data_IF_276202986039
#
_entry.id   IF_276202986039
#
_cell.length_a   1.000
_cell.length_b   1.000
_cell.length_c   1.000
_cell.angle_alpha   90.00
_cell.angle_beta   90.00
_cell.angle_gamma   90.00
#
_symmetry.space_group_name_H-M   'P 1'
#
loop_
_entity.id
_entity.type
_entity.pdbx_description
1 polymer ?
#
# COMPACT_ATOMS: atom_id res chain seq x y z
N UNK A 1 -15.88 -3.51 -38.86
CA UNK A 1 -16.30 -4.29 -37.16
C UNK A 1 -15.66 -3.30 -36.08
N UNK A 2 -16.27 -3.10 -35.11
CA UNK A 2 -15.50 -1.97 -33.97
C UNK A 2 -15.23 -3.70 -32.70
N UNK A 3 -14.40 -3.54 -32.65
CA UNK A 3 -14.26 -4.59 -31.61
C UNK A 3 -14.34 -3.87 -29.93
N UNK A 4 -15.00 -4.45 -29.45
CA UNK A 4 -15.94 -4.09 -28.09
C UNK A 4 -14.43 -4.76 -26.86
N UNK A 5 -13.68 -4.07 -25.99
CA UNK A 5 -12.62 -4.29 -25.05
C UNK A 5 -12.99 -4.24 -23.62
N UNK A 6 -13.29 -4.93 -23.40
CA UNK A 6 -13.58 -4.52 -21.42
C UNK A 6 -12.15 -4.10 -20.83
N UNK A 7 -12.45 -2.99 -20.47
CA UNK A 7 -11.63 -2.13 -19.36
C UNK A 7 -11.81 -1.52 -18.33
N UNK A 8 -10.81 -1.53 -17.41
CA UNK A 8 -11.52 -0.74 -16.01
C UNK A 8 -10.91 0.54 -16.06
N UNK A 9 -11.21 1.47 -15.56
CA UNK A 9 -10.59 2.87 -14.67
C UNK A 9 -10.63 2.94 -13.54
N UNK A 10 -9.17 3.08 -12.62
CA UNK A 10 -9.47 3.33 -11.45
C UNK A 10 -7.83 4.79 -11.06
N UNK A 11 -7.94 4.43 -10.32
CA UNK A 11 -6.72 5.54 -9.45
C UNK A 11 -5.73 4.98 -8.79
N UNK A 12 -4.76 5.87 -8.70
CA UNK A 12 -3.78 6.33 -7.08
C UNK A 12 -4.07 6.81 -6.24
N UNK A 13 -3.98 5.92 -5.29
CA UNK A 13 -4.58 6.80 -3.67
C UNK A 13 -2.55 6.99 -3.08
N UNK A 14 -2.18 7.55 -3.67
CA UNK A 14 -0.75 8.46 -3.33
C UNK A 14 -0.94 10.19 -2.53
N UNK A 15 -1.84 10.47 -2.68
CA UNK A 15 -2.05 11.97 -1.78
C UNK A 15 -2.89 11.49 -0.41
N UNK A 16 -2.57 12.40 0.47
CA UNK A 16 -3.56 12.01 1.69
C UNK A 16 -4.65 12.43 1.72
N UNK A 17 -5.14 14.09 0.47
CA UNK A 17 -6.93 14.14 0.49
C UNK A 17 -7.35 12.89 -0.19
N UNK A 18 -6.70 11.71 -1.26
CA UNK A 18 -7.49 11.10 -1.75
C UNK A 18 -8.04 9.57 -0.69
N UNK A 19 -6.45 9.81 0.07
CA UNK A 19 -7.15 8.53 0.99
C UNK A 19 -8.34 9.33 2.79
N UNK A 20 -8.44 10.28 2.66
CA UNK A 20 -9.19 11.15 3.18
C UNK A 20 -10.78 10.99 2.77
N UNK A 21 -10.84 11.54 1.08
CA UNK A 21 -12.46 10.86 0.35
C UNK A 21 -12.10 10.05 -0.31
N UNK A 22 -11.79 9.00 -0.09
CA UNK A 22 -11.73 7.85 -0.66
C UNK A 22 -13.15 7.24 -0.91
N UNK A 23 -14.00 7.76 -0.34
CA UNK A 23 -15.46 7.02 -0.26
C UNK A 23 -16.05 8.24 -2.04
N UNK A 24 -15.97 9.14 -2.06
CA UNK A 24 -16.15 10.02 -2.92
C UNK A 24 -15.16 9.22 -3.84
N UNK A 25 -13.88 9.02 -4.50
CA UNK A 25 -13.26 8.74 -5.14
C UNK A 25 -13.53 7.47 -6.11
N UNK A 26 -14.36 6.69 -4.95
CA UNK A 26 -14.71 5.00 -5.19
C UNK A 26 -16.23 5.02 -6.06
N UNK A 27 -16.90 6.30 -6.35
CA UNK A 27 -18.12 6.26 -6.85
C UNK A 27 -17.26 6.23 -8.18
N UNK A 28 -16.02 6.80 -8.82
CA UNK A 28 -15.82 6.54 -10.06
C UNK A 28 -15.20 5.40 -10.45
N UNK A 29 -14.32 5.28 -9.49
CA UNK A 29 -12.30 4.64 -9.64
C UNK A 29 -13.28 3.11 -9.59
N UNK A 30 -12.99 2.22 -10.60
CA UNK A 30 -13.14 0.83 -10.12
C UNK A 30 -12.15 -0.09 -9.85
N UNK A 31 -10.96 0.46 -9.35
CA UNK A 31 -9.58 0.42 -8.81
C UNK A 31 -8.84 0.96 -7.73
N UNK A 32 -7.97 0.31 -6.99
CA UNK A 32 -7.24 1.89 -6.40
C UNK A 32 -5.51 0.74 -6.02
N UNK A 33 -5.24 1.91 -6.56
CA UNK A 33 -3.42 1.69 -6.36
C UNK A 33 -2.91 2.33 -5.30
N UNK A 34 -2.13 1.63 -4.10
CA UNK A 34 -1.43 2.90 -3.50
C UNK A 34 0.10 3.02 -3.88
N UNK A 35 0.01 4.48 -4.00
CA UNK A 35 1.11 5.01 -4.55
C UNK A 35 1.98 5.37 -2.97
N UNK A 36 2.52 4.29 -2.45
CA UNK A 36 3.28 4.22 -1.15
C UNK A 36 4.13 5.03 -0.91
N UNK A 37 4.60 5.61 -1.97
CA UNK A 37 6.12 6.37 -2.28
C UNK A 37 5.87 7.55 -1.63
N UNK A 38 4.81 7.82 -2.56
CA UNK A 38 4.79 9.53 -2.73
C UNK A 38 3.53 9.83 -1.57
N UNK A 39 2.93 8.81 -1.02
CA UNK A 39 2.19 8.62 0.19
C UNK A 39 2.80 8.90 1.46
N UNK A 40 3.92 8.53 1.24
CA UNK A 40 4.78 8.25 2.17
C UNK A 40 5.46 9.47 2.55
N UNK A 41 5.95 10.11 1.00
CA UNK A 41 6.26 11.70 1.25
C UNK A 41 5.21 12.41 1.58
N UNK A 42 4.15 12.32 0.87
CA UNK A 42 3.32 13.72 1.70
C UNK A 42 2.98 13.25 2.99
N UNK A 43 2.71 12.10 3.93
CA UNK A 43 2.33 11.86 5.20
C UNK A 43 3.58 12.38 6.28
N UNK A 44 4.75 12.26 5.79
CA UNK A 44 6.06 12.67 6.37
C UNK A 44 5.94 14.08 6.53
N UNK A 45 5.65 14.59 5.12
CA UNK A 45 6.57 16.16 4.90
C UNK A 45 8.38 16.30 4.38
N UNK A 46 8.17 14.75 3.46
CA UNK A 46 9.96 14.77 3.33
C UNK A 46 9.96 14.26 2.11
N UNK A 47 10.85 15.00 1.15
CA UNK A 47 10.92 14.68 -0.38
C UNK A 47 12.14 13.47 0.21
N UNK A 48 12.05 12.28 -0.54
CA UNK A 48 12.85 11.41 -0.63
C UNK A 48 14.56 11.61 -1.13
N UNK A 49 14.42 12.24 -2.23
CA UNK A 49 15.40 12.69 -2.79
C UNK A 49 16.86 13.51 -1.65
N UNK A 50 15.78 14.86 -0.80
CA UNK A 50 16.48 15.51 -0.13
C UNK A 50 16.48 14.74 0.89
N UNK A 51 15.56 13.65 1.52
CA UNK A 51 15.94 13.06 2.75
C UNK A 51 17.04 12.30 3.33
N UNK A 52 17.91 12.04 2.32
CA UNK A 52 18.80 10.95 2.22
C UNK A 52 20.06 11.60 3.22
N UNK A 53 20.17 12.43 3.49
CA UNK A 53 21.17 13.40 4.23
C UNK A 53 21.10 13.06 5.34
N UNK A 54 19.99 13.01 5.98
CA UNK A 54 19.23 12.77 7.72
C UNK A 54 18.47 11.81 7.87
N UNK A 55 18.01 11.00 7.14
CA UNK A 55 17.69 9.68 7.42
C UNK A 55 18.47 8.68 7.94
N UNK A 56 19.61 8.61 7.59
CA UNK A 56 20.73 7.34 8.46
C UNK A 56 20.83 7.78 9.80
N UNK A 57 20.83 9.43 9.60
CA UNK A 57 21.28 10.04 11.26
C UNK A 57 19.78 9.42 12.03
N UNK A 58 18.70 9.73 11.63
CA UNK A 58 17.33 9.19 12.37
C UNK A 58 17.15 7.60 12.47
N UNK A 59 17.99 7.18 12.00
CA UNK A 59 17.85 5.50 12.02
C UNK A 59 19.15 5.24 13.02
N UNK A 60 20.18 5.98 13.21
CA UNK A 60 21.17 5.57 13.91
C UNK A 60 20.66 6.09 15.18
N UNK A 61 20.40 7.21 15.43
CA UNK A 61 19.65 7.61 16.60
C UNK A 61 18.15 7.05 17.40
N UNK A 62 17.84 6.08 16.35
CA UNK A 62 16.66 5.32 16.97
C UNK A 62 15.14 6.64 16.94
N UNK A 63 15.71 7.30 16.62
CA UNK A 63 14.21 8.37 16.25
C UNK A 63 13.06 7.43 15.55
N UNK A 64 13.24 6.57 14.55
CA UNK A 64 13.27 5.93 13.38
C UNK A 64 13.30 4.27 13.48
N UNK A 65 12.65 3.31 13.64
CA UNK A 65 12.96 1.82 13.73
C UNK A 65 13.09 1.45 12.04
N UNK A 66 13.19 1.71 11.01
CA UNK A 66 12.70 1.66 9.89
C UNK A 66 12.69 2.46 8.90
N UNK A 67 13.19 2.62 7.77
CA UNK A 67 13.09 3.48 6.32
C UNK A 67 11.67 3.46 6.42
N UNK A 68 10.80 4.43 6.15
CA UNK A 68 10.02 4.49 5.78
C UNK A 68 9.58 4.76 4.47
N UNK A 69 10.28 4.39 3.32
CA UNK A 69 10.22 4.32 2.10
C UNK A 69 10.74 2.74 1.75
N UNK A 70 11.09 1.75 2.70
CA UNK A 70 11.51 0.49 2.40
C UNK A 70 10.50 -0.48 3.16
N UNK A 71 9.93 0.25 4.27
CA UNK A 71 8.82 -0.82 4.96
C UNK A 71 7.69 0.45 5.48
N UNK A 72 6.87 0.12 5.24
CA UNK A 72 5.24 0.66 5.34
C UNK A 72 5.32 1.19 6.97
N UNK A 73 4.92 2.48 7.47
CA UNK A 73 5.03 3.13 8.48
C UNK A 73 3.36 2.91 8.65
N UNK A 74 3.21 1.77 9.47
CA UNK A 74 2.43 1.24 10.14
C UNK A 74 1.55 2.56 11.03
N UNK A 75 1.54 3.11 11.49
CA UNK A 75 1.09 4.19 12.63
C UNK A 75 1.08 5.46 12.04
N UNK A 76 1.53 5.77 11.11
CA UNK A 76 0.97 7.20 10.36
C UNK A 76 0.40 6.46 8.70
N UNK A 77 1.38 6.25 7.51
CA UNK A 77 0.90 6.22 6.66
C UNK A 77 -0.22 4.67 6.61
N UNK A 78 0.20 3.71 7.06
CA UNK A 78 -0.68 2.49 7.52
C UNK A 78 -2.01 2.78 7.69
N UNK A 79 -2.26 3.43 8.65
CA UNK A 79 -3.45 4.24 9.20
C UNK A 79 -4.31 4.87 8.01
N UNK A 80 -3.75 5.68 7.28
CA UNK A 80 -4.36 6.49 6.09
C UNK A 80 -4.89 5.43 5.08
N UNK A 81 -3.45 4.25 5.02
CA UNK A 81 -3.98 3.30 4.21
C UNK A 81 -5.59 2.80 4.58
N UNK A 82 -5.31 2.31 5.83
CA UNK A 82 -6.91 1.48 6.53
C UNK A 82 -7.58 2.05 6.15
N UNK A 83 -8.04 3.55 6.75
CA UNK A 83 -9.40 4.66 6.60
C UNK A 83 -9.80 4.07 5.09
N UNK A 84 -8.73 4.11 3.66
CA UNK A 84 -9.18 4.76 2.35
C UNK A 84 -9.51 3.34 2.14
N UNK A 85 -9.15 2.22 2.47
CA UNK A 85 -9.58 0.89 1.61
C UNK A 85 -10.98 0.58 2.77
N UNK A 86 -11.08 1.32 4.01
CA UNK A 86 -12.58 1.25 4.20
C UNK A 86 -13.63 1.94 3.94
N UNK A 87 -13.49 3.08 3.92
CA UNK A 87 -14.47 4.35 3.26
C UNK A 87 -14.18 3.82 1.71
N UNK A 88 -13.48 3.66 0.73
CA UNK A 88 -13.56 3.03 -0.66
C UNK A 88 -14.41 1.90 -0.67
N UNK A 89 -14.21 0.60 0.02
CA UNK A 89 -15.43 -0.07 0.35
C UNK A 89 -16.53 -0.09 0.61
N UNK A 90 -16.73 1.05 1.47
CA UNK A 90 -18.02 1.19 1.88
C UNK A 90 -18.95 1.86 0.72
N UNK A 91 -18.41 1.93 -0.35
CA UNK A 91 -18.46 2.94 -1.66
C UNK A 91 -18.84 2.14 -2.59
N UNK A 92 -17.71 1.17 -2.88
CA UNK A 92 -17.95 0.24 -3.54
C UNK A 92 -17.54 -1.31 -2.89
N UNK A 93 -18.16 -2.02 -2.53
CA UNK A 93 -17.60 -3.24 -2.02
C UNK A 93 -16.72 -4.17 -2.62
N UNK A 94 -16.91 -4.32 -3.52
CA UNK A 94 -15.98 -5.30 -4.72
C UNK A 94 -14.73 -4.40 -5.30
N UNK A 95 -14.61 -3.21 -4.80
CA UNK A 95 -13.36 -2.34 -5.22
C UNK A 95 -12.17 -3.28 -4.92
N UNK A 96 -11.49 -3.34 -5.86
CA UNK A 96 -10.24 -3.69 -6.27
C UNK A 96 -9.01 -2.87 -5.50
N UNK A 97 -8.05 -3.16 -4.17
CA UNK A 97 -7.68 -2.45 -4.01
C UNK A 97 -6.04 -3.22 -3.61
N UNK A 98 -4.99 -2.33 -4.58
CA UNK A 98 -3.34 -3.08 -4.52
C UNK A 98 -2.46 -2.07 -3.76
N UNK A 99 -1.06 -1.95 -3.90
CA UNK A 99 -0.12 -1.36 -3.72
C UNK A 99 0.66 -1.61 -4.52
N UNK A 100 1.56 -0.56 -5.19
CA UNK A 100 2.82 -0.50 -6.22
C UNK A 100 4.18 -0.13 -5.24
N UNK A 101 5.23 -0.33 -5.82
CA UNK A 101 6.54 0.17 -5.65
C UNK A 101 6.99 -0.51 -4.63
N UNK A 102 7.97 -0.15 -3.58
CA UNK A 102 9.07 -1.41 -2.65
C UNK A 102 8.26 -1.94 -1.81
N UNK A 103 7.55 -1.27 -1.28
CA UNK A 103 6.40 -1.50 -0.19
C UNK A 103 6.14 -2.79 -0.61
N UNK A 104 5.81 -3.33 -1.98
CA UNK A 104 5.22 -4.31 -2.26
C UNK A 104 5.64 -5.31 -2.69
N UNK A 105 7.16 -4.93 -2.47
CA UNK A 105 8.09 -6.61 -2.07
C UNK A 105 8.62 -6.33 -0.78
N UNK A 106 8.49 -6.34 -0.11
CA UNK A 106 8.54 -6.02 1.52
C UNK A 106 8.13 -6.68 2.78
N UNK A 107 8.21 -7.97 2.71
CA UNK A 107 7.49 -8.97 4.01
C UNK A 107 6.56 -8.47 4.80
N UNK A 108 7.51 -7.39 5.63
CA UNK A 108 6.43 -7.02 6.70
C UNK A 108 5.34 -6.10 6.09
N UNK A 109 5.27 -5.24 5.12
CA UNK A 109 4.43 -4.36 4.62
C UNK A 109 3.40 -5.06 3.51
N UNK A 110 4.03 -6.52 3.40
CA UNK A 110 2.78 -7.55 2.83
C UNK A 110 1.97 -7.94 3.81
N UNK A 111 2.42 -8.23 4.94
CA UNK A 111 1.89 -8.53 6.43
C UNK A 111 0.68 -7.44 6.30
N UNK A 112 1.08 -6.54 6.71
CA UNK A 112 0.15 -5.22 6.98
C UNK A 112 -1.01 -5.04 5.66
N UNK A 113 -0.58 -5.30 4.57
CA UNK A 113 -1.60 -4.96 3.16
C UNK A 113 -2.51 -6.19 3.06
N UNK A 114 -2.14 -7.08 3.77
CA UNK A 114 -2.63 -8.51 3.97
C UNK A 114 -4.08 -8.42 4.97
N UNK A 115 -3.17 -7.76 6.18
CA UNK A 115 -4.29 -7.27 7.28
C UNK A 115 -5.00 -6.60 7.13
N UNK A 116 -4.83 -5.44 6.45
CA UNK A 116 -5.83 -4.44 5.99
C UNK A 116 -6.57 -4.56 4.49
N UNK A 117 -6.47 -5.61 3.87
CA UNK A 117 -7.50 -6.79 3.23
C UNK A 117 -7.15 -5.98 1.63
N UNK A 118 -5.97 -5.43 1.48
CA UNK A 118 -5.75 -5.43 0.05
C UNK A 118 -5.70 -6.95 -0.55
N UNK A 119 -6.20 -6.09 -2.08
CA UNK A 119 -6.60 -7.42 -2.98
C UNK A 119 -5.07 -8.05 -3.50
N UNK A 120 -4.41 -7.41 -3.93
CA UNK A 120 -3.08 -7.68 -4.23
C UNK A 120 -1.75 -6.99 -3.91
N UNK A 121 -0.53 -7.35 -4.23
CA UNK A 121 0.80 -6.21 -4.12
C UNK A 121 1.51 -6.76 -5.10
N UNK A 122 2.14 -5.27 -5.80
CA UNK A 122 2.78 -5.43 -6.85
C UNK A 122 4.18 -4.50 -6.89
N UNK A 123 5.56 -5.47 -7.30
CA UNK A 123 6.58 -4.97 -6.97
C UNK A 123 7.48 -5.19 -8.20
N UNK A 124 8.94 -4.90 -7.65
CA UNK A 124 10.02 -5.52 -9.42
C UNK A 124 9.82 -6.61 -9.61
N UNK A 125 10.33 -7.27 -10.51
CA UNK A 125 10.38 -8.45 -11.16
C UNK A 125 10.88 -9.49 -10.46
N UNK A 126 11.84 -9.15 -9.57
CA UNK A 126 12.68 -9.83 -9.20
C UNK A 126 12.61 -9.96 -7.37
N UNK A 127 11.71 -9.41 -7.17
CA UNK A 127 10.76 -9.28 -5.47
C UNK A 127 9.53 -10.18 -5.59
N UNK A 128 9.16 -10.20 -6.86
CA UNK A 128 8.24 -11.44 -7.30
C UNK A 128 8.35 -12.74 -6.29
N UNK A 129 9.38 -13.56 -6.23
CA UNK A 129 9.22 -14.73 -5.55
C UNK A 129 9.31 -14.19 -4.08
N UNK A 130 9.95 -13.27 -3.29
CA UNK A 130 9.39 -13.50 -2.01
C UNK A 130 8.44 -12.74 -1.63
N UNK A 131 7.54 -11.93 -2.47
CA UNK A 131 6.02 -11.71 -2.25
C UNK A 131 5.38 -12.51 -2.52
N UNK A 132 5.70 -13.82 -3.26
CA UNK A 132 4.67 -14.78 -2.93
C UNK A 132 4.97 -15.72 -2.19
N UNK A 133 6.15 -15.97 -1.30
CA UNK A 133 6.24 -16.24 -0.40
C UNK A 133 6.16 -15.40 0.58
N UNK A 134 6.41 -14.10 1.15
CA UNK A 134 5.53 -14.07 2.16
C UNK A 134 4.10 -13.88 2.51
N UNK A 135 3.17 -13.67 1.41
CA UNK A 135 2.02 -13.77 1.12
C UNK A 135 1.68 -15.25 1.45
N UNK A 136 2.16 -16.23 0.93
CA UNK A 136 1.98 -17.45 1.55
C UNK A 136 1.82 -17.78 2.75
N UNK A 137 2.76 -17.31 3.50
CA UNK A 137 3.48 -17.40 4.93
C UNK A 137 2.18 -16.84 5.74
N UNK A 138 1.63 -16.07 5.39
CA UNK A 138 0.70 -15.05 6.01
C UNK A 138 -0.37 -16.03 6.04
N UNK A 139 -0.73 -16.95 4.88
CA UNK A 139 -1.96 -17.49 4.85
C UNK A 139 -1.98 -18.74 5.38
N UNK A 140 -0.82 -19.28 5.84
CA UNK A 140 -0.35 -20.47 6.52
C UNK A 140 -0.58 -20.17 7.91
N UNK A 141 0.31 -19.16 8.20
CA UNK A 141 -0.22 -18.40 9.87
C UNK A 141 -1.42 -18.33 10.87
N UNK A 142 -2.23 -17.86 9.72
CA UNK A 142 -3.95 -17.53 9.52
C UNK A 142 -4.55 -18.96 9.75
N UNK A 143 -4.43 -19.93 8.67
CA UNK A 143 -5.15 -21.31 8.60
C UNK A 143 -4.33 -21.73 10.13
N UNK A 144 -3.21 -21.72 10.58
CA UNK A 144 -2.61 -22.40 12.09
C UNK A 144 -3.16 -21.76 13.44
N UNK A 145 -3.73 -20.18 13.16
CA UNK A 145 -4.41 -19.62 14.17
C UNK A 145 -5.83 -20.08 14.56
N UNK A 146 -6.35 -20.72 13.28
CA UNK A 146 -8.08 -20.91 13.21
C UNK A 146 -8.68 -22.42 13.34
N UNK A 147 -7.14 -23.35 13.47
CA UNK A 147 -7.16 -24.94 13.49
C UNK A 147 -7.01 -24.94 15.35
#
# INVERSE_FOLDING_TARGET
NKVKIEYSVGTMIEIPRAAITADEIAEEAEFFSFGTNDLTQTIYGLSRDDGAGFLAHYLTLGIWKSNPFETVDIKGVGKIMEMAVEKGRKTRPDLKIGICGVHGGDPRSIFFCHKIGLTYVSCSAYQVPIARLAAAQITLMEKAKNS
#
